data_IF_173737063953
#
_entry.id   IF_173737063953
#
_cell.length_a   1.000
_cell.length_b   1.000
_cell.length_c   1.000
_cell.angle_alpha   90.00
_cell.angle_beta   90.00
_cell.angle_gamma   90.00
#
_symmetry.space_group_name_H-M   'P 1'
#
loop_
_entity.id
_entity.type
_entity.pdbx_description
1 polymer ?
#
# COMPACT_ATOMS: atom_id res chain seq x y z
N UNK A 1 6.07 -8.28 -15.91
CA UNK A 1 5.43 -7.60 -14.86
C UNK A 1 4.52 -6.29 -15.36
N UNK A 2 5.10 -5.45 -16.07
CA UNK A 2 4.85 -3.94 -16.76
C UNK A 2 3.25 -4.01 -17.89
N UNK A 3 3.57 -4.99 -18.35
CA UNK A 3 2.31 -5.05 -19.40
C UNK A 3 1.17 -5.28 -19.36
N UNK A 4 -0.01 -4.77 -20.24
CA UNK A 4 -1.19 -4.63 -19.54
C UNK A 4 -1.47 -4.32 -18.73
N UNK A 5 -1.14 -3.40 -17.62
CA UNK A 5 -1.48 -3.27 -15.90
C UNK A 5 -3.28 -2.83 -16.41
N UNK A 6 -3.97 -3.57 -16.62
CA UNK A 6 -5.17 -3.33 -16.20
C UNK A 6 -5.90 -3.16 -15.06
N UNK A 7 -6.29 -2.92 -14.01
CA UNK A 7 -6.46 -2.75 -12.56
C UNK A 7 -7.07 -4.29 -11.78
N UNK A 8 -7.39 -4.66 -12.76
CA UNK A 8 -8.14 -6.58 -11.88
C UNK A 8 -6.93 -7.35 -12.18
N UNK A 9 -5.36 -6.83 -12.86
CA UNK A 9 -4.98 -8.05 -13.42
C UNK A 9 -3.32 -8.32 -12.40
N UNK A 10 -3.57 -6.94 -11.44
CA UNK A 10 -2.13 -6.93 -10.67
C UNK A 10 -2.22 -7.28 -9.73
N UNK A 11 -3.49 -7.29 -9.01
CA UNK A 11 -3.82 -8.16 -7.22
C UNK A 11 -4.13 -10.03 -7.58
N UNK A 12 -4.57 -10.43 -9.12
CA UNK A 12 -4.70 -11.80 -9.11
C UNK A 12 -3.43 -12.04 -9.51
N UNK A 13 -2.31 -11.76 -9.67
CA UNK A 13 -1.04 -12.54 -9.85
C UNK A 13 -0.03 -12.57 -8.62
N UNK A 14 -0.13 -13.48 -8.06
CA UNK A 14 0.89 -13.58 -7.10
C UNK A 14 0.85 -12.66 -5.99
N UNK A 15 2.29 -12.86 -5.50
CA UNK A 15 2.93 -11.97 -4.37
C UNK A 15 3.68 -10.85 -5.06
N UNK A 16 3.17 -9.83 -5.96
CA UNK A 16 3.22 -8.59 -6.21
C UNK A 16 2.24 -7.56 -6.19
N UNK A 17 2.79 -6.47 -6.00
CA UNK A 17 1.95 -5.59 -6.61
C UNK A 17 2.37 -4.19 -7.38
N UNK A 18 1.86 -3.32 -7.58
CA UNK A 18 2.26 -2.41 -8.77
C UNK A 18 2.34 -1.28 -7.87
N UNK A 19 3.27 0.18 -7.84
CA UNK A 19 3.38 1.21 -7.22
C UNK A 19 3.07 2.04 -8.88
N UNK A 20 2.44 3.38 -8.50
CA UNK A 20 2.37 4.38 -9.62
C UNK A 20 2.91 6.05 -8.94
N UNK A 21 3.82 6.09 -9.35
CA UNK A 21 4.34 8.06 -9.32
C UNK A 21 5.08 7.70 -8.33
N UNK A 22 6.41 8.92 -8.44
CA UNK A 22 7.75 8.90 -7.98
C UNK A 22 7.13 9.09 -6.15
N UNK A 23 6.58 9.72 -5.59
CA UNK A 23 6.44 9.87 -4.47
C UNK A 23 6.07 8.14 -3.36
N UNK A 24 5.19 7.20 -3.90
CA UNK A 24 4.89 6.52 -3.79
C UNK A 24 6.17 5.31 -3.41
N UNK A 25 6.93 5.34 -4.68
CA UNK A 25 8.17 4.71 -4.90
C UNK A 25 9.58 5.09 -4.04
N UNK A 26 9.61 6.38 -3.82
CA UNK A 26 10.33 6.63 -2.58
C UNK A 26 10.15 6.70 -1.71
N UNK A 27 8.70 6.76 -1.08
CA UNK A 27 8.18 6.26 0.25
C UNK A 27 8.48 4.39 0.50
N UNK A 28 8.57 3.60 -0.14
CA UNK A 28 8.64 2.06 -0.38
C UNK A 28 10.21 2.20 -0.28
N UNK A 29 11.20 2.55 -0.88
CA UNK A 29 12.68 2.72 -0.73
C UNK A 29 13.02 3.25 0.51
N UNK A 30 12.53 4.13 1.23
CA UNK A 30 12.94 5.07 2.37
C UNK A 30 12.35 4.30 3.24
N UNK A 31 11.18 3.83 4.05
CA UNK A 31 10.81 2.71 4.58
C UNK A 31 11.43 1.15 4.85
N UNK A 32 11.83 0.73 3.81
CA UNK A 32 12.27 -0.52 3.85
C UNK A 32 11.38 -1.64 4.06
N UNK A 33 9.94 -1.65 3.97
CA UNK A 33 9.03 -2.72 4.88
C UNK A 33 8.85 -3.69 3.84
N UNK A 34 8.74 -3.61 2.53
CA UNK A 34 8.25 -4.14 1.39
C UNK A 34 8.89 -4.31 0.62
N UNK A 35 10.35 -5.27 0.45
CA UNK A 35 11.03 -5.68 -0.98
C UNK A 35 10.42 -4.78 -2.29
N UNK A 36 11.43 -3.92 -2.66
CA UNK A 36 11.30 -3.97 -4.37
C UNK A 36 11.74 -4.26 -5.20
N UNK A 37 11.24 -5.29 -6.07
CA UNK A 37 11.17 -6.18 -6.87
C UNK A 37 11.87 -5.46 -8.63
N UNK A 38 11.57 -4.28 -9.02
CA UNK A 38 12.21 -3.86 -9.92
C UNK A 38 11.30 -2.19 -9.78
N UNK A 39 12.27 -1.25 -11.11
CA UNK A 39 11.29 0.12 -11.01
C UNK A 39 11.07 0.18 -12.65
N UNK A 40 10.45 0.51 -13.02
CA UNK A 40 10.33 1.21 -14.91
C UNK A 40 10.06 2.97 -15.06
N UNK A 41 10.68 3.52 -15.61
CA UNK A 41 10.45 5.01 -16.00
C UNK A 41 10.72 4.95 -17.14
N UNK A 42 10.17 5.97 -17.76
CA UNK A 42 10.11 6.95 -18.23
C UNK A 42 11.89 7.76 -18.60
N UNK A 43 12.25 7.86 -20.04
CA UNK A 43 13.59 8.65 -20.42
C UNK A 43 13.32 9.73 -19.85
N UNK A 44 12.19 10.27 -19.92
CA UNK A 44 12.00 11.94 -18.95
C UNK A 44 12.62 11.85 -17.53
N UNK A 45 12.11 10.50 -17.12
CA UNK A 45 12.13 10.51 -15.31
C UNK A 45 13.69 10.20 -14.95
N UNK A 46 14.92 9.70 -15.86
CA UNK A 46 16.02 9.29 -15.26
C UNK A 46 16.82 10.44 -14.51
N UNK A 47 16.71 11.74 -15.49
CA UNK A 47 17.41 12.87 -15.03
C UNK A 47 17.12 13.15 -13.15
N UNK A 48 15.98 13.06 -13.50
CA UNK A 48 14.81 13.83 -11.55
C UNK A 48 15.41 12.60 -10.65
N UNK A 49 15.14 11.45 -11.41
CA UNK A 49 15.20 10.01 -10.56
C UNK A 49 16.43 9.35 -10.59
N UNK A 50 17.63 10.66 -10.60
CA UNK A 50 19.05 10.00 -10.73
C UNK A 50 19.43 9.30 -9.37
N UNK A 51 19.35 10.26 -8.47
CA UNK A 51 19.92 9.88 -7.02
C UNK A 51 19.03 8.22 -6.36
N UNK A 52 17.76 8.43 -6.92
CA UNK A 52 16.94 6.92 -6.68
C UNK A 52 17.55 5.84 -7.52
N UNK A 53 17.87 5.92 -8.73
CA UNK A 53 18.26 4.83 -9.37
C UNK A 53 19.88 4.50 -8.90
N UNK A 54 20.61 5.09 -8.19
CA UNK A 54 21.65 4.98 -8.07
C UNK A 54 21.65 4.03 -6.51
N UNK A 55 20.86 4.74 -5.84
CA UNK A 55 20.87 3.96 -4.16
C UNK A 55 19.98 2.50 -4.86
N UNK A 56 18.83 2.36 -5.83
CA UNK A 56 18.53 1.33 -6.48
C UNK A 56 19.68 -0.06 -6.66
N UNK A 57 20.49 0.53 -7.61
CA UNK A 57 21.33 -0.04 -7.91
C UNK A 57 22.55 -0.70 -6.91
N UNK A 58 22.82 -0.06 -5.95
CA UNK A 58 23.33 -0.36 -4.77
C UNK A 58 22.69 -2.19 -3.85
N UNK A 59 21.32 -2.09 -4.30
CA UNK A 59 20.57 -3.11 -3.79
C UNK A 59 20.25 -3.96 -4.71
N UNK A 60 20.54 -3.75 -6.16
CA UNK A 60 20.77 -5.03 -7.13
C UNK A 60 19.35 -4.56 -7.66
N UNK A 61 18.82 -4.04 -7.74
CA UNK A 61 17.14 -3.68 -8.26
C UNK A 61 16.77 -2.98 -9.11
N UNK A 62 16.25 -3.78 -10.10
CA UNK A 62 16.28 -3.73 -11.85
C UNK A 62 15.90 -2.33 -12.06
N UNK A 63 16.26 -1.29 -12.92
CA UNK A 63 15.47 -0.29 -13.52
C UNK A 63 15.69 -0.37 -14.93
N UNK A 64 14.22 -0.68 -15.50
CA UNK A 64 13.91 -0.61 -16.80
C UNK A 64 13.60 0.70 -17.47
N UNK A 65 13.89 1.13 -18.74
CA UNK A 65 13.84 2.03 -18.81
C UNK A 65 12.81 2.47 -20.36
N UNK A 66 11.83 3.14 -20.26
CA UNK A 66 10.89 2.90 -21.59
C UNK A 66 11.04 4.20 -22.43
N UNK A 67 11.09 4.21 -23.74
CA UNK A 67 10.35 5.59 -24.61
C UNK A 67 9.31 6.12 -23.95
N UNK A 68 8.86 7.48 -23.71
CA UNK A 68 7.80 8.15 -23.34
C UNK A 68 7.06 8.04 -23.92
N UNK A 69 6.83 7.40 -25.05
CA UNK A 69 5.49 7.26 -26.50
C UNK A 69 5.03 5.89 -26.29
N UNK A 70 6.14 4.85 -25.90
CA UNK A 70 6.08 3.86 -25.98
C UNK A 70 5.49 2.92 -24.34
N UNK A 71 5.63 4.34 -23.42
CA UNK A 71 5.04 3.96 -21.96
C UNK A 71 3.92 3.28 -21.69
N UNK A 72 2.83 4.43 -22.25
CA UNK A 72 1.51 3.89 -22.05
C UNK A 72 0.95 2.80 -23.19
N UNK A 73 1.46 3.00 -24.15
CA UNK A 73 1.16 1.38 -24.85
C UNK A 73 1.77 -0.21 -24.20
N UNK A 74 2.52 0.16 -23.62
CA UNK A 74 2.84 -0.90 -22.77
C UNK A 74 2.69 -1.68 -21.65
N UNK A 75 1.81 -0.44 -20.48
CA UNK A 75 1.26 -0.39 -19.73
C UNK A 75 -0.46 -0.58 -20.03
N UNK A 76 -0.96 -0.01 -21.04
CA UNK A 76 -2.17 -0.70 -21.32
C UNK A 76 -2.96 0.66 -20.89
N UNK A 77 -2.57 1.50 -20.25
CA UNK A 77 -3.43 2.92 -20.04
C UNK A 77 -2.86 3.94 -20.37
N UNK A 78 -3.43 5.13 -20.46
CA UNK A 78 -2.75 6.49 -20.74
C UNK A 78 -2.11 6.71 -19.13
N UNK A 79 -0.80 7.14 -19.01
CA UNK A 79 0.28 7.12 -18.11
C UNK A 79 1.05 8.30 -18.56
N UNK A 80 1.06 9.19 -17.53
CA UNK A 80 1.65 10.64 -17.76
C UNK A 80 2.79 10.63 -16.82
N UNK A 81 2.86 9.83 -15.57
CA UNK A 81 3.56 9.95 -14.21
C UNK A 81 5.43 9.76 -14.66
N UNK A 82 5.06 8.55 -15.60
CA UNK A 82 6.42 8.30 -15.92
C UNK A 82 7.35 7.34 -14.87
N UNK A 83 6.20 6.84 -14.14
CA UNK A 83 7.34 5.69 -13.16
C UNK A 83 6.44 4.82 -12.46
N UNK A 84 6.61 3.79 -12.75
CA UNK A 84 6.26 2.44 -11.82
C UNK A 84 6.99 1.79 -11.18
N UNK A 85 6.73 0.97 -10.11
CA UNK A 85 7.32 0.21 -9.30
C UNK A 85 6.75 -1.40 -9.36
N UNK A 86 7.49 -2.42 -9.23
CA UNK A 86 7.00 -3.96 -8.70
C UNK A 86 7.43 -3.79 -7.20
N UNK A 87 6.83 -4.11 -6.18
CA UNK A 87 7.12 -4.32 -4.95
C UNK A 87 6.73 -5.69 -4.43
N UNK A 88 7.13 -6.29 -3.99
CA UNK A 88 6.79 -7.59 -3.19
C UNK A 88 5.67 -8.03 -2.06
N UNK A 89 4.59 -8.62 -2.16
CA UNK A 89 3.72 -8.40 -1.25
C UNK A 89 4.27 -8.91 0.09
N UNK A 90 4.28 -8.30 1.57
CA UNK A 90 4.23 -8.81 3.05
C UNK A 90 3.19 -10.08 3.17
N UNK A 91 3.75 -10.73 4.06
CA UNK A 91 2.92 -11.22 4.67
C UNK A 91 1.95 -10.81 5.26
N UNK A 92 0.89 -10.66 5.65
CA UNK A 92 -0.26 -10.27 6.66
C UNK A 92 0.17 -11.28 7.67
N UNK A 93 0.09 -9.40 8.79
CA UNK A 93 0.50 -9.96 10.16
C UNK A 93 -1.14 -10.76 10.60
N UNK A 94 -1.20 -12.16 11.41
CA UNK A 94 -2.73 -12.30 12.11
C UNK A 94 -2.93 -11.16 12.87
N UNK A 95 -4.35 -10.92 13.19
CA UNK A 95 -4.61 -10.25 14.34
C UNK A 95 -3.93 -10.34 15.97
N UNK A 96 -3.72 -11.22 16.51
CA UNK A 96 -2.69 -11.11 17.53
C UNK A 96 -1.07 -11.47 17.31
N UNK A 97 -0.75 -10.93 15.88
CA UNK A 97 0.59 -10.16 15.81
C UNK A 97 0.61 -8.93 15.51
N UNK A 98 -0.62 -7.89 15.01
CA UNK A 98 -0.59 -6.52 15.18
C UNK A 98 -0.88 -6.61 16.05
N UNK A 99 -2.06 -6.81 16.83
CA UNK A 99 -1.68 -6.15 18.27
C UNK A 99 -0.46 -6.41 19.37
N UNK A 100 0.70 -7.72 18.89
CA UNK A 100 1.38 -7.50 19.70
C UNK A 100 2.78 -6.36 18.65
N UNK A 101 2.10 -6.30 17.71
CA UNK A 101 3.45 -4.99 17.20
C UNK A 101 2.97 -3.35 17.54
N UNK A 102 1.46 -2.92 18.83
CA UNK A 102 1.53 -1.91 19.12
C UNK A 102 2.35 -1.69 20.03
N UNK A 103 3.12 -0.23 20.39
CA UNK A 103 3.17 0.23 21.52
C UNK A 103 2.65 -0.41 22.95
N UNK A 104 3.37 -0.80 23.50
CA UNK A 104 3.24 -1.08 25.25
C UNK A 104 2.57 -0.37 25.96
N UNK A 105 3.02 1.34 25.86
CA UNK A 105 3.17 2.73 26.35
C UNK A 105 2.46 3.05 25.67
N UNK A 106 1.43 4.22 26.28
CA UNK A 106 0.85 5.29 25.54
C UNK A 106 -0.66 4.63 24.85
N UNK A 107 -1.40 5.45 24.17
CA UNK A 107 -2.66 4.80 23.41
C UNK A 107 -2.32 4.59 22.31
N UNK A 108 -2.75 3.79 21.65
CA UNK A 108 -2.87 3.15 20.59
C UNK A 108 -3.89 3.05 19.95
N UNK A 109 -4.25 3.36 18.40
CA UNK A 109 -5.67 3.43 17.74
C UNK A 109 -5.11 2.41 16.54
N UNK A 110 -6.38 1.66 16.41
CA UNK A 110 -6.96 1.06 15.25
C UNK A 110 -7.90 0.87 14.87
N UNK A 111 -8.02 0.91 13.89
CA UNK A 111 -8.79 1.09 12.74
C UNK A 111 -9.54 -0.13 12.23
N UNK A 112 -10.81 -0.46 12.74
CA UNK A 112 -11.39 -1.29 11.53
C UNK A 112 -12.36 -1.18 10.15
N UNK A 113 -11.96 -1.65 9.46
CA UNK A 113 -12.66 -1.16 8.30
C UNK A 113 -13.94 -2.76 7.56
N UNK A 114 -14.88 -2.13 7.52
CA UNK A 114 -15.92 -3.13 7.42
C UNK A 114 -16.53 -2.80 5.62
N UNK A 115 -16.52 -3.55 4.99
CA UNK A 115 -16.84 -4.06 3.45
C UNK A 115 -16.44 -2.98 2.43
N UNK A 116 -15.19 -1.94 2.82
CA UNK A 116 -15.10 -0.86 2.51
C UNK A 116 -14.41 -1.20 0.71
N UNK A 117 -15.78 -1.02 0.00
CA UNK A 117 -15.21 -1.58 -1.33
C UNK A 117 -14.51 -0.65 -2.33
N UNK A 118 -14.69 0.52 -1.82
CA UNK A 118 -14.36 1.59 -2.88
C UNK A 118 -12.88 2.28 -2.72
N UNK A 119 -11.83 2.12 -3.49
CA UNK A 119 -10.47 2.04 -3.91
C UNK A 119 -9.85 3.68 -3.19
N UNK A 120 -10.92 4.95 -3.44
CA UNK A 120 -10.67 5.91 -2.97
C UNK A 120 -10.83 5.88 -1.15
N UNK A 121 -11.56 5.49 -0.87
CA UNK A 121 -12.00 5.45 0.38
C UNK A 121 -10.76 4.48 1.10
N UNK A 122 -10.55 3.21 0.74
CA UNK A 122 -9.40 2.31 0.63
C UNK A 122 -8.40 3.35 1.03
N UNK A 123 -7.92 3.98 0.20
CA UNK A 123 -6.68 5.00 -0.14
C UNK A 123 -6.95 6.29 0.91
N UNK A 124 -7.93 6.89 1.56
CA UNK A 124 -8.53 7.57 2.14
C UNK A 124 -7.80 7.58 3.64
N UNK A 125 -8.73 6.37 3.97
CA UNK A 125 -8.67 5.65 5.13
C UNK A 125 -7.21 5.54 5.54
N UNK A 126 -6.05 4.76 4.92
CA UNK A 126 -4.77 4.59 4.86
C UNK A 126 -4.26 5.59 5.39
N UNK A 127 -4.51 7.08 4.32
CA UNK A 127 -3.76 8.13 4.42
C UNK A 127 -4.21 9.33 5.71
N UNK A 128 -5.42 8.95 6.39
CA UNK A 128 -5.59 9.27 7.39
C UNK A 128 -5.43 8.54 9.02
N UNK A 129 -5.10 7.47 8.61
CA UNK A 129 -4.08 6.23 9.38
C UNK A 129 -3.31 7.09 10.16
N UNK A 130 -2.38 7.28 8.74
CA UNK A 130 -1.03 7.86 8.91
C UNK A 130 -1.11 8.65 9.72
N UNK A 131 -1.81 9.92 9.03
CA UNK A 131 -2.02 11.58 9.36
C UNK A 131 -2.16 11.12 11.45
N UNK A 132 -2.54 10.44 11.28
CA UNK A 132 -3.46 10.47 12.92
C UNK A 132 -2.51 9.45 13.70
N UNK A 133 -1.57 8.70 13.55
CA UNK A 133 -0.70 8.21 13.82
C UNK A 133 -1.09 6.70 14.27
N UNK A 134 -2.03 6.42 13.72
CA UNK A 134 -3.00 4.72 14.11
C UNK A 134 -1.90 3.76 13.60
N UNK A 135 -1.96 3.25 14.74
CA UNK A 135 -0.88 1.61 15.17
C UNK A 135 -1.22 0.63 13.99
N UNK A 136 -2.41 0.35 13.49
CA UNK A 136 -2.86 -0.68 12.12
C UNK A 136 -4.39 0.01 11.77
N UNK A 137 -4.58 -0.80 11.16
CA UNK A 137 -5.98 -0.78 9.88
C UNK A 137 -6.37 -2.35 9.43
N UNK A 138 -6.70 -2.83 10.59
CA UNK A 138 -7.69 -4.53 10.18
C UNK A 138 -8.76 -4.22 9.44
N UNK A 139 -9.13 -4.79 8.02
CA UNK A 139 -9.68 -4.75 7.21
C UNK A 139 -10.47 -6.29 6.81
N UNK A 140 -12.05 -6.43 6.85
CA UNK A 140 -12.88 -7.84 6.53
C UNK A 140 -12.13 -8.33 4.63
N UNK A 141 -12.41 -9.72 4.65
CA UNK A 141 -12.12 -10.06 3.48
C UNK A 141 -12.88 -9.44 2.18
N UNK A 142 -14.29 -8.87 2.51
CA UNK A 142 -14.64 -7.76 1.76
C UNK A 142 -14.57 -6.64 1.53
N UNK A 143 -13.32 -6.14 1.92
CA UNK A 143 -12.97 -4.72 1.69
C UNK A 143 -11.89 -4.81 0.69
N UNK A 144 -11.93 -3.64 0.16
CA UNK A 144 -11.05 -3.70 -1.19
C UNK A 144 -9.45 -3.64 -0.81
N UNK A 145 -8.48 -4.06 -1.51
CA UNK A 145 -7.30 -4.06 -1.47
C UNK A 145 -6.26 -3.10 -0.87
N UNK A 146 -5.53 -2.65 0.11
CA UNK A 146 -5.05 -1.69 0.10
C UNK A 146 -3.58 -0.93 -0.91
N UNK A 147 -3.33 -2.18 -0.88
CA UNK A 147 -1.67 -2.81 -1.96
C UNK A 147 -2.90 -2.79 -3.20
N UNK A 148 -3.74 -2.24 -3.72
CA UNK A 148 -4.34 -1.77 -5.33
C UNK A 148 -3.61 -0.82 -6.09
N UNK A 149 -3.29 -0.66 -7.27
CA UNK A 149 -2.45 0.84 -7.28
C UNK A 149 -3.39 1.83 -7.24
N UNK A 150 -4.43 1.85 -7.74
CA UNK A 150 -5.45 3.33 -7.00
C UNK A 150 -5.64 3.43 -5.50
N UNK A 151 -5.53 2.70 -4.60
CA UNK A 151 -5.37 2.86 -3.51
C UNK A 151 -4.07 3.42 -2.84
N UNK A 152 -3.07 2.94 -2.94
CA UNK A 152 -1.74 3.36 -2.88
C UNK A 152 -1.26 4.61 -3.65
N UNK A 153 -2.24 5.24 -4.50
CA UNK A 153 -1.96 5.93 -5.24
C UNK A 153 -2.91 7.21 -4.38
N UNK A 154 -3.99 6.70 -4.31
CA UNK A 154 -5.27 7.61 -3.08
C UNK A 154 -3.96 8.15 -1.61
N UNK A 155 -3.75 7.23 -1.39
CA UNK A 155 -2.78 7.22 -0.06
C UNK A 155 -1.93 8.03 -0.31
N UNK A 156 -1.33 7.98 -1.18
CA UNK A 156 0.15 9.02 -1.36
C UNK A 156 1.11 8.02 -0.76
N UNK A 157 0.84 6.65 -1.07
CA UNK A 157 1.71 5.55 -0.20
C UNK A 157 2.08 5.55 1.05
N UNK A 158 1.53 5.80 1.64
CA UNK A 158 0.59 5.28 3.28
C UNK A 158 0.31 3.98 3.19
N UNK A 159 -0.39 3.42 2.13
CA UNK A 159 -1.04 2.10 2.55
C UNK A 159 0.90 1.22 2.54
N UNK A 160 1.51 1.54 2.38
CA UNK A 160 3.19 0.70 2.19
C UNK A 160 3.47 1.43 3.70
N UNK A 161 2.83 2.06 4.79
CA UNK A 161 3.80 2.31 5.86
C UNK A 161 2.98 2.06 6.89
N UNK A 162 1.76 2.40 6.89
CA UNK A 162 0.71 1.64 8.16
C UNK A 162 0.60 0.48 8.34
N UNK A 163 0.93 -0.77 9.14
CA UNK A 163 0.92 -1.73 9.16
C UNK A 163 -0.73 -2.10 8.78
N UNK A 164 -1.38 -3.46 8.31
CA UNK A 164 -2.63 -3.68 7.99
C UNK A 164 -2.72 -5.50 7.83
N UNK A 165 -3.81 -5.73 7.96
CA UNK A 165 -4.39 -7.15 8.17
C UNK A 165 -5.80 -7.63 7.54
N UNK A 166 -5.95 -8.71 7.33
CA UNK A 166 -7.60 -8.94 6.75
C UNK A 166 -7.89 -9.69 8.00
N UNK A 167 -9.16 -9.64 8.26
CA UNK A 167 -9.80 -10.38 9.20
C UNK A 167 -10.86 -10.88 9.07
N UNK A 168 -11.45 -11.63 9.27
CA UNK A 168 -12.82 -12.83 9.27
C UNK A 168 -13.69 -12.60 9.65
N UNK A 169 -13.64 -11.89 11.10
CA UNK A 169 -14.76 -11.18 11.74
C UNK A 169 -14.57 -10.21 12.23
N UNK A 170 -15.24 -8.91 12.25
CA UNK A 170 -14.48 -7.87 12.70
C UNK A 170 -15.46 -7.95 14.31
N UNK A 171 -16.78 -8.49 14.57
CA UNK A 171 -17.17 -8.78 15.49
C UNK A 171 -16.57 -9.38 16.55
N UNK A 172 -15.75 -10.47 16.56
CA UNK A 172 -14.94 -11.27 17.18
C UNK A 172 -13.17 -10.14 17.68
N UNK A 173 -13.15 -9.41 16.30
CA UNK A 173 -11.90 -8.25 17.10
C UNK A 173 -12.68 -7.15 18.19
N UNK A 174 -14.05 -7.09 17.79
CA UNK A 174 -14.15 -6.18 18.66
C UNK A 174 -14.85 -6.74 20.41
N UNK A 175 -14.97 -7.91 20.02
CA UNK A 175 -15.22 -8.69 21.57
C UNK A 175 -13.90 -8.42 22.09
N UNK A 176 -13.11 -8.80 21.57
CA UNK A 176 -11.56 -9.42 21.72
C UNK A 176 -11.18 -8.05 22.43
N UNK A 177 -11.41 -6.89 21.81
CA UNK A 177 -10.87 -5.86 22.17
C UNK A 177 -11.57 -5.33 23.51
N UNK A 178 -12.95 -5.09 23.65
CA UNK A 178 -13.75 -4.92 24.85
C UNK A 178 -13.29 -5.46 26.40
N UNK A 179 -13.05 -7.14 26.10
CA UNK A 179 -12.78 -8.20 27.04
C UNK A 179 -11.07 -7.30 27.22
N UNK A 180 -10.33 -6.98 26.30
CA UNK A 180 -9.09 -6.59 26.98
C UNK A 180 -9.00 -4.85 27.49
N UNK A 181 -10.48 -4.12 27.32
CA UNK A 181 -10.49 -2.67 28.06
C UNK A 181 -10.28 -1.61 27.28
N UNK A 182 -10.39 -1.98 26.10
CA UNK A 182 -10.04 -1.05 25.08
C UNK A 182 -11.56 -0.18 24.75
N UNK A 183 -11.30 0.71 24.41
CA UNK A 183 -12.47 1.57 24.30
C UNK A 183 -12.83 1.53 22.85
N UNK A 184 -14.13 1.30 22.19
CA UNK A 184 -14.70 0.82 20.79
C UNK A 184 -15.53 1.80 20.32
N UNK A 185 -15.03 2.45 19.49
CA UNK A 185 -16.05 3.52 18.65
C UNK A 185 -16.51 3.41 17.34
N UNK A 186 -17.86 3.50 17.36
CA UNK A 186 -18.52 3.45 15.75
C UNK A 186 -18.78 4.50 15.27
N UNK A 187 -18.05 4.81 13.87
CA UNK A 187 -18.25 5.55 12.92
C UNK A 187 -19.20 5.40 11.97
N UNK A 188 -20.70 5.88 12.35
CA UNK A 188 -21.62 5.90 11.70
C UNK A 188 -22.61 7.02 10.88
N UNK A 189 -23.10 7.04 9.41
CA UNK A 189 -23.39 8.04 9.31
C UNK A 189 -24.30 8.06 9.82
N UNK A 190 -25.29 9.84 9.87
CA UNK A 190 -26.64 9.91 10.58
C UNK A 190 -27.73 9.48 10.00
#
# INVERSE_FOLDING_TARGET
VYRNLKERDVTGRGDVFILEGENSVRNLVRNGRMPLVSVCLSERRLRPMAPLIEALSRHNVPVYVLKSDAFSSIVGFNFHRGVLACGKRPRLLEPPEVARSLPREGHSTIILGETINNLDNVGGLFRNAAAFGCGAVLLDDKSADPLYRKACRVSGGHALNVPFSRIGSIGDVIAAAKATGHIVVALVTP
#
